data_IF_590405497542
#
_entry.id   IF_590405497542
#
_cell.length_a   1.000
_cell.length_b   1.000
_cell.length_c   1.000
_cell.angle_alpha   90.00
_cell.angle_beta   90.00
_cell.angle_gamma   90.00
#
_symmetry.space_group_name_H-M   'P 1'
#
loop_
_entity.id
_entity.type
_entity.pdbx_description
1 polymer ?
#
# COMPACT_ATOMS: atom_id res chain seq x y z
N UNK A 1 -5.72 6.49 -19.19
CA UNK A 1 -4.67 6.09 -19.62
C UNK A 1 -3.58 7.03 -20.20
N UNK A 2 -2.97 7.10 -19.92
CA UNK A 2 -1.54 8.05 -20.87
C UNK A 2 -0.39 8.12 -20.24
N UNK A 3 0.65 7.77 -20.63
CA UNK A 3 2.16 7.75 -20.12
C UNK A 3 2.88 8.28 -20.74
N UNK A 4 3.46 9.59 -20.85
CA UNK A 4 4.50 10.21 -21.78
C UNK A 4 6.07 10.56 -20.66
N UNK A 5 7.10 9.43 -20.83
CA UNK A 5 8.48 9.99 -20.27
C UNK A 5 8.90 10.69 -21.40
N UNK A 6 9.63 11.68 -21.42
CA UNK A 6 10.80 12.23 -22.41
C UNK A 6 11.86 13.31 -21.27
N UNK A 7 12.40 12.50 -21.04
CA UNK A 7 14.03 12.08 -21.64
C UNK A 7 15.01 13.17 -21.04
N UNK A 8 15.77 13.16 -20.65
CA UNK A 8 17.10 14.05 -20.34
C UNK A 8 17.42 14.80 -20.99
N UNK A 9 17.74 16.56 -21.14
CA UNK A 9 18.46 17.29 -21.44
C UNK A 9 19.08 17.78 -20.68
N UNK A 10 20.76 17.90 -20.85
CA UNK A 10 21.90 18.22 -20.20
C UNK A 10 21.43 20.36 -20.64
N UNK A 11 21.24 21.11 -20.39
CA UNK A 11 21.01 22.29 -20.85
C UNK A 11 22.47 23.01 -20.11
N UNK A 12 23.25 23.29 -21.12
CA UNK A 12 24.54 24.01 -20.99
C UNK A 12 24.16 25.40 -21.37
N UNK A 13 24.73 25.89 -20.53
CA UNK A 13 24.25 27.74 -20.57
C UNK A 13 25.67 28.52 -21.10
N UNK A 14 25.23 29.73 -21.12
CA UNK A 14 26.09 31.07 -21.70
C UNK A 14 25.57 31.20 -23.46
N UNK A 15 25.24 32.81 -23.62
CA UNK A 15 24.92 33.71 -23.05
C UNK A 15 24.74 34.86 -23.99
N UNK A 16 24.41 36.15 -23.53
CA UNK A 16 23.88 37.00 -24.14
C UNK A 16 22.84 37.48 -24.25
N UNK A 17 22.10 39.06 -23.46
CA UNK A 17 22.37 40.24 -24.08
C UNK A 17 21.31 40.93 -22.92
N UNK A 18 22.23 41.84 -22.11
CA UNK A 18 21.16 42.88 -21.64
C UNK A 18 20.07 44.18 -22.49
N UNK A 19 19.08 44.84 -22.25
CA UNK A 19 18.62 45.51 -22.55
C UNK A 19 17.47 46.22 -21.42
N UNK A 20 17.74 47.36 -21.22
CA UNK A 20 17.76 48.57 -19.55
C UNK A 20 16.06 48.78 -20.50
N UNK A 21 14.88 48.47 -19.24
CA UNK A 21 13.68 48.96 -18.81
C UNK A 21 13.45 49.02 -17.55
N UNK A 22 14.19 50.05 -16.64
CA UNK A 22 12.87 50.49 -15.81
C UNK A 22 11.61 50.29 -15.62
N UNK A 23 10.98 49.64 -14.81
CA UNK A 23 9.56 49.77 -14.10
C UNK A 23 9.23 49.37 -13.20
N UNK A 24 9.00 49.73 -12.36
CA UNK A 24 8.40 49.63 -11.02
C UNK A 24 7.26 49.17 -11.26
N UNK A 25 6.89 48.01 -10.47
CA UNK A 25 5.71 47.58 -10.25
C UNK A 25 5.59 46.61 -9.08
N UNK A 26 4.65 46.98 -7.82
CA UNK A 26 4.09 46.89 -7.14
C UNK A 26 3.85 45.53 -6.81
N UNK A 27 4.28 44.93 -5.64
CA UNK A 27 4.11 44.12 -4.45
C UNK A 27 2.20 43.55 -4.92
N UNK A 28 2.29 42.53 -5.67
CA UNK A 28 1.07 41.96 -5.36
C UNK A 28 1.22 40.35 -4.66
N UNK A 29 0.69 40.31 -3.37
CA UNK A 29 1.10 38.93 -2.75
C UNK A 29 -0.55 38.22 -2.62
N UNK A 30 0.35 36.97 -4.32
CA UNK A 30 -0.61 35.95 -4.33
C UNK A 30 -0.76 35.17 -3.58
N UNK A 31 -1.39 35.23 -1.95
CA UNK A 31 -1.93 33.55 -1.70
C UNK A 31 -2.53 32.66 -2.53
N UNK A 32 -1.34 32.02 -2.81
CA UNK A 32 -1.20 30.08 -3.12
C UNK A 32 -1.39 29.73 -1.62
N UNK A 33 -2.55 28.84 -1.70
CA UNK A 33 -3.19 27.95 -0.53
C UNK A 33 -2.25 27.06 -1.13
N UNK A 34 -1.16 26.94 -0.05
CA UNK A 34 -0.22 25.69 0.38
C UNK A 34 -1.16 24.80 0.94
N UNK A 35 -2.16 23.78 0.24
CA UNK A 35 -1.99 22.88 1.02
C UNK A 35 -1.32 21.91 1.30
N UNK A 36 -0.59 22.16 2.62
CA UNK A 36 0.51 21.66 3.25
C UNK A 36 -0.49 20.30 4.13
N UNK A 37 -0.07 19.37 3.03
CA UNK A 37 -0.85 18.07 3.54
C UNK A 37 -0.04 18.10 4.70
N UNK A 38 -0.07 18.50 5.80
CA UNK A 38 0.56 18.04 6.84
C UNK A 38 0.07 16.33 7.53
N UNK A 39 1.25 15.65 7.17
CA UNK A 39 1.34 14.08 7.75
C UNK A 39 0.98 13.94 9.12
N UNK A 40 -0.60 13.28 9.13
CA UNK A 40 -1.15 13.45 10.63
C UNK A 40 -0.14 12.15 10.90
N UNK A 41 0.96 12.02 11.61
CA UNK A 41 1.49 10.66 12.14
C UNK A 41 0.76 9.77 13.16
N UNK A 42 -0.13 9.46 12.59
CA UNK A 42 -0.93 8.62 13.38
C UNK A 42 -0.28 6.88 13.37
N UNK A 43 -1.12 6.61 14.19
CA UNK A 43 -0.26 4.92 14.87
C UNK A 43 -0.43 4.11 13.97
N UNK A 44 0.06 2.99 13.19
CA UNK A 44 0.11 1.76 12.67
C UNK A 44 -1.06 0.84 13.26
N UNK A 45 -1.67 0.52 12.19
CA UNK A 45 -3.39 -0.73 12.45
C UNK A 45 -4.57 0.42 13.10
N UNK A 46 -4.70 1.64 12.59
CA UNK A 46 -5.45 2.98 13.26
C UNK A 46 -6.13 3.61 12.09
N UNK A 47 -7.42 4.24 11.95
CA UNK A 47 -8.01 4.47 11.26
C UNK A 47 -7.46 6.24 11.63
N UNK A 48 -7.48 7.05 10.63
CA UNK A 48 -7.70 8.64 10.94
C UNK A 48 -9.03 9.32 10.95
N UNK A 49 -9.52 9.99 11.41
CA UNK A 49 -10.77 10.90 11.78
C UNK A 49 -11.22 10.44 10.04
N UNK A 50 -10.58 11.20 9.43
CA UNK A 50 -10.62 11.30 7.65
C UNK A 50 -10.97 9.79 7.03
N UNK A 51 -10.43 8.87 7.14
CA UNK A 51 -10.48 7.56 6.83
C UNK A 51 -12.15 7.25 7.28
N UNK A 52 -12.17 7.09 8.37
CA UNK A 52 -13.52 6.95 9.30
C UNK A 52 -14.40 8.08 8.86
N UNK A 53 -14.33 8.68 8.54
CA UNK A 53 -15.39 9.63 7.40
C UNK A 53 -15.64 9.21 6.19
N UNK A 54 -14.86 8.98 5.65
CA UNK A 54 -15.02 8.20 4.35
C UNK A 54 -15.02 6.97 4.11
N UNK A 55 -15.84 6.39 5.38
CA UNK A 55 -16.16 5.03 5.25
C UNK A 55 -14.85 3.62 5.44
N UNK A 56 -13.94 3.99 5.63
CA UNK A 56 -12.60 2.63 5.51
C UNK A 56 -12.84 1.96 6.83
N UNK A 57 -12.42 0.62 6.58
CA UNK A 57 -12.64 -0.48 7.43
C UNK A 57 -11.26 -0.76 7.51
N UNK A 58 -10.99 -1.02 8.56
CA UNK A 58 -9.75 -1.31 9.31
C UNK A 58 -9.70 -2.93 9.29
N UNK A 59 -8.36 -3.49 8.43
CA UNK A 59 -9.20 -4.82 7.39
C UNK A 59 -7.70 -5.70 9.15
N UNK A 60 -6.80 -4.95 9.55
CA UNK A 60 -6.09 -5.50 11.04
C UNK A 60 -5.59 -4.45 12.07
N UNK A 61 -6.04 -4.96 13.23
CA UNK A 61 -5.64 -4.04 14.50
C UNK A 61 -4.68 -4.07 15.27
N UNK A 62 -3.42 -4.92 13.97
CA UNK A 62 -2.45 -5.23 15.10
C UNK A 62 -1.78 -6.51 15.88
N UNK A 63 -3.05 -7.34 16.41
CA UNK A 63 -2.31 -7.80 17.61
C UNK A 63 -3.43 -8.98 17.40
N UNK A 64 -4.35 -9.27 16.65
CA UNK A 64 -5.25 -10.15 16.29
C UNK A 64 -5.47 -10.72 14.98
N UNK A 65 -5.36 -11.91 14.52
CA UNK A 65 -6.35 -12.63 13.17
C UNK A 65 -7.56 -12.38 13.18
N UNK A 66 -7.88 -11.82 14.02
CA UNK A 66 -9.95 -11.31 13.78
C UNK A 66 -10.16 -10.62 12.37
N UNK A 67 -10.93 -11.98 11.46
CA UNK A 67 -11.16 -12.12 10.07
C UNK A 67 -10.71 -12.12 9.05
N UNK A 68 -9.56 -13.10 9.61
CA UNK A 68 -8.58 -13.48 8.76
C UNK A 68 -8.40 -14.69 9.12
N UNK A 69 -8.79 -15.87 8.31
CA UNK A 69 -8.11 -17.30 7.88
C UNK A 69 -7.08 -17.63 6.73
N UNK A 70 -6.97 -19.26 7.33
CA UNK A 70 -6.24 -19.72 5.56
C UNK A 70 -7.60 -19.93 4.84
N UNK A 71 -6.57 -19.72 3.72
CA UNK A 71 -7.63 -20.35 2.27
C UNK A 71 -8.09 -21.99 2.54
N UNK A 72 -9.19 -22.34 1.77
CA UNK A 72 -9.72 -23.54 2.11
C UNK A 72 -9.97 -24.25 3.66
N UNK A 73 -9.74 -23.13 4.65
CA UNK A 73 -10.54 -23.20 6.16
C UNK A 73 -10.96 -22.40 6.86
N UNK A 74 -10.99 -22.68 8.49
CA UNK A 74 -12.30 -21.81 9.08
C UNK A 74 -11.17 -21.23 9.96
N UNK A 75 -9.68 -21.53 10.23
CA UNK A 75 -8.85 -21.35 11.21
C UNK A 75 -7.53 -20.39 10.22
N UNK A 76 -7.13 -19.96 11.23
CA UNK A 76 -5.86 -19.23 11.02
C UNK A 76 -4.77 -20.16 11.03
N UNK A 77 -3.58 -20.06 10.06
CA UNK A 77 -2.00 -21.07 10.16
C UNK A 77 -1.77 -21.10 11.14
N UNK A 78 -0.98 -21.88 11.74
CA UNK A 78 -0.14 -21.73 12.53
C UNK A 78 1.14 -21.19 12.04
N UNK A 79 1.31 -21.47 10.65
CA UNK A 79 3.00 -20.67 10.01
C UNK A 79 2.65 -19.51 9.87
N UNK A 80 1.77 -19.20 10.15
CA UNK A 80 1.75 -16.96 9.78
C UNK A 80 1.72 -16.63 11.39
N UNK A 81 2.40 -15.45 11.77
CA UNK A 81 2.50 -15.24 13.20
C UNK A 81 2.11 -13.73 12.96
N UNK A 82 1.33 -13.16 14.40
CA UNK A 82 0.97 -11.47 14.55
C UNK A 82 2.46 -10.84 15.43
N UNK A 83 3.17 -10.22 14.97
CA UNK A 83 4.60 -9.49 15.58
C UNK A 83 4.58 -8.21 15.10
N UNK A 84 5.39 -7.38 16.10
CA UNK A 84 5.14 -6.08 16.16
C UNK A 84 4.08 -5.09 14.94
N UNK A 85 2.71 -5.11 14.99
CA UNK A 85 1.66 -4.87 14.59
C UNK A 85 1.76 -5.11 12.98
N UNK A 86 1.91 -6.72 12.57
CA UNK A 86 2.21 -7.09 11.87
C UNK A 86 1.54 -8.49 11.42
N UNK A 87 1.22 -8.72 10.33
CA UNK A 87 0.88 -10.17 10.01
C UNK A 87 1.92 -10.58 8.82
N UNK A 88 2.60 -11.25 9.60
CA UNK A 88 3.43 -12.06 9.20
C UNK A 88 4.28 -13.92 8.94
N UNK A 89 4.46 -13.96 7.79
CA UNK A 89 4.64 -15.54 7.15
C UNK A 89 6.34 -15.47 7.41
N UNK A 90 7.04 -16.03 8.12
CA UNK A 90 8.29 -16.18 8.21
C UNK A 90 8.87 -17.07 7.15
N UNK A 91 8.28 -17.75 6.33
CA UNK A 91 8.57 -18.78 4.77
C UNK A 91 9.17 -19.84 5.13
N UNK A 92 8.62 -20.71 4.31
CA UNK A 92 10.12 -22.02 4.19
C UNK A 92 11.01 -22.02 3.69
N UNK A 93 11.03 -21.27 3.08
CA UNK A 93 12.13 -21.27 1.87
C UNK A 93 12.22 -22.16 0.43
N UNK A 94 11.57 -22.98 0.41
CA UNK A 94 10.87 -23.55 -0.70
C UNK A 94 9.63 -23.67 -1.50
N UNK A 95 9.66 -21.98 -1.47
CA UNK A 95 8.73 -21.36 -2.55
C UNK A 95 7.17 -22.14 -2.06
N UNK A 96 6.35 -22.56 -4.07
CA UNK A 96 5.04 -22.43 -3.65
C UNK A 96 4.74 -24.29 -3.17
N UNK A 97 5.84 -24.84 -2.45
CA UNK A 97 5.99 -26.63 -2.02
C UNK A 97 5.56 -25.98 -0.24
N UNK A 98 6.29 -24.81 -0.10
CA UNK A 98 5.73 -24.58 1.13
C UNK A 98 6.15 -24.97 2.67
N UNK A 99 5.39 -24.78 3.92
CA UNK A 99 6.16 -25.33 4.64
C UNK A 99 4.63 -25.91 5.66
N UNK A 100 4.81 -26.57 6.80
CA UNK A 100 3.68 -27.24 7.22
C UNK A 100 2.83 -25.81 7.76
N UNK A 101 1.45 -26.03 7.71
CA UNK A 101 1.17 -24.85 7.75
C UNK A 101 0.69 -23.43 7.79
N UNK A 102 1.34 -23.33 6.32
CA UNK A 102 1.83 -22.01 6.16
C UNK A 102 1.19 -21.51 4.33
N UNK A 103 -0.14 -21.55 4.02
CA UNK A 103 -0.57 -21.36 2.94
C UNK A 103 -0.98 -20.20 2.83
N UNK A 104 -1.90 -19.44 1.89
CA UNK A 104 -2.45 -18.36 1.57
C UNK A 104 -3.58 -17.98 2.68
N UNK A 105 -3.34 -17.02 3.21
CA UNK A 105 -4.81 -16.09 4.14
C UNK A 105 -5.49 -15.22 3.78
N UNK A 106 -6.54 -15.50 3.88
CA UNK A 106 -7.78 -14.56 3.37
C UNK A 106 -8.30 -12.96 4.38
N UNK A 107 -8.76 -12.84 4.09
CA UNK A 107 -9.86 -11.52 5.00
C UNK A 107 -11.06 -11.96 4.71
N UNK A 108 -11.65 -13.14 5.71
CA UNK A 108 -13.14 -13.56 5.38
C UNK A 108 -14.57 -12.60 5.64
N UNK A 109 -14.39 -11.80 4.73
CA UNK A 109 -15.17 -10.73 3.88
C UNK A 109 -15.27 -11.35 2.50
N UNK A 110 -16.49 -11.06 1.08
CA UNK A 110 -16.41 -10.77 -0.04
C UNK A 110 -16.74 -9.03 -0.07
N UNK A 111 -15.77 -8.79 -0.97
CA UNK A 111 -15.68 -7.40 -1.57
C UNK A 111 -15.85 -7.60 -2.92
N UNK A 112 -16.06 -6.40 -3.54
CA UNK A 112 -16.95 -6.24 -5.17
C UNK A 112 -15.98 -4.79 -5.52
N UNK A 113 -16.48 -3.68 -5.51
CA UNK A 113 -15.74 -2.43 -5.45
C UNK A 113 -15.12 -2.00 -4.43
N UNK A 114 -14.10 -1.85 -4.37
CA UNK A 114 -13.23 -1.35 -3.20
C UNK A 114 -12.02 -0.94 -3.62
N UNK A 115 -11.57 -0.09 -2.60
CA UNK A 115 -9.96 0.58 -2.47
C UNK A 115 -9.20 -0.17 -1.23
N UNK A 116 -8.33 -0.59 -1.80
CA UNK A 116 -7.09 -1.15 -0.61
C UNK A 116 -5.89 -0.19 -0.12
N UNK A 117 -5.71 -0.23 0.86
CA UNK A 117 -4.52 0.74 1.03
C UNK A 117 -3.64 -0.41 2.04
N UNK A 118 -2.75 -0.73 1.78
CA UNK A 118 -1.83 -1.07 3.13
C UNK A 118 -0.39 -1.38 2.71
N UNK A 119 0.38 -1.67 3.97
CA UNK A 119 1.83 -1.51 3.74
C UNK A 119 2.54 -2.60 3.92
N UNK A 120 3.66 -3.36 2.76
CA UNK A 120 4.05 -4.40 2.88
C UNK A 120 5.73 -4.55 3.05
N UNK A 121 6.32 -5.42 3.65
CA UNK A 121 7.83 -5.89 3.72
C UNK A 121 8.17 -6.93 3.02
N UNK A 122 8.81 -7.20 2.57
CA UNK A 122 9.37 -8.51 2.27
C UNK A 122 10.86 -8.77 2.30
N UNK A 123 11.34 -10.10 2.82
CA UNK A 123 13.18 -10.29 2.89
C UNK A 123 13.54 -10.39 1.36
N UNK A 124 15.41 -9.88 1.16
CA UNK A 124 15.81 -10.28 0.60
C UNK A 124 15.43 -11.64 -0.42
N UNK A 125 14.99 -11.34 -1.85
CA UNK A 125 14.64 -12.45 -2.23
C UNK A 125 13.63 -13.50 -1.98
N UNK A 126 12.39 -12.68 -1.30
CA UNK A 126 11.26 -13.46 -0.85
C UNK A 126 10.28 -13.46 -1.70
N UNK A 127 9.07 -14.08 -1.83
CA UNK A 127 7.93 -14.19 -2.62
C UNK A 127 7.17 -14.01 -2.34
N UNK A 128 6.18 -12.91 -2.73
CA UNK A 128 4.38 -13.10 -2.57
C UNK A 128 3.72 -12.71 -3.12
N UNK A 129 2.21 -11.91 -2.51
CA UNK A 129 1.57 -11.44 -3.53
C UNK A 129 0.00 -11.36 -3.08
N UNK A 130 -0.63 -9.92 -2.94
CA UNK A 130 -1.94 -9.83 -2.59
C UNK A 130 -2.81 -10.23 -3.39
N UNK A 131 -3.42 -10.81 -3.88
CA UNK A 131 -4.71 -11.69 -4.22
C UNK A 131 -6.14 -10.85 -3.96
N UNK A 132 -6.79 -10.25 -5.08
CA UNK A 132 -8.30 -9.85 -4.55
C UNK A 132 -9.40 -10.91 -5.45
N UNK A 133 -10.32 -10.82 -5.18
CA UNK A 133 -11.42 -11.12 -6.18
C UNK A 133 -11.06 -13.02 -6.64
N UNK A 134 -10.29 -13.27 -5.22
CA UNK A 134 -9.61 -14.82 -5.05
C UNK A 134 -11.23 -15.73 -4.78
N UNK A 135 -11.86 -16.97 -5.00
CA UNK A 135 -12.63 -17.99 -4.76
C UNK A 135 -12.40 -18.94 -4.20
N UNK A 136 -12.64 -19.32 -2.88
CA UNK A 136 -12.90 -20.95 -2.50
C UNK A 136 -13.62 -21.67 -3.30
N UNK A 137 -12.92 -22.78 -3.91
CA UNK A 137 -14.24 -24.09 -4.47
C UNK A 137 -13.62 -25.15 -4.05
N UNK A 138 -14.09 -26.59 -3.97
CA UNK A 138 -13.66 -27.77 -4.02
C UNK A 138 -12.88 -27.97 -4.82
N UNK A 139 -12.47 -27.66 -6.17
CA UNK A 139 -11.88 -27.74 -7.47
C UNK A 139 -10.48 -27.37 -7.35
N UNK A 140 -10.29 -26.06 -6.21
CA UNK A 140 -9.07 -25.11 -6.30
C UNK A 140 -8.54 -25.34 -5.06
N UNK A 141 -7.14 -26.16 -5.29
CA UNK A 141 -6.66 -26.15 -4.03
C UNK A 141 -5.58 -24.84 -3.21
N UNK A 142 -5.74 -24.01 -4.40
CA UNK A 142 -4.72 -23.24 -4.39
C UNK A 142 -6.13 -21.81 -4.75
N UNK A 143 -5.40 -20.19 -4.90
CA UNK A 143 -5.78 -18.79 -4.92
C UNK A 143 -5.30 -18.66 -5.72
N UNK A 144 -4.49 -19.12 -6.75
CA UNK A 144 -3.82 -18.59 -7.84
C UNK A 144 -4.17 -19.54 -9.02
#
# INVERSE_FOLDING_TARGET
MIRVKIASLLFLGLLVSCNTAKKEKKAEVQEAEEMVETEVMTAPNTLTEAEIAEGWKLLFDGETTTGWRSYGKDTFPEGWVVADGMIHCPGSGRGEAGGKDTGDILYDEKFSNFHLKLEWKISEGGNSGIFYLGQESEDLDFIW
#
